data_IF_536282159690
#
_entry.id   IF_536282159690
#
_cell.length_a   1.000
_cell.length_b   1.000
_cell.length_c   1.000
_cell.angle_alpha   90.00
_cell.angle_beta   90.00
_cell.angle_gamma   90.00
#
_symmetry.space_group_name_H-M   'P 1'
#
loop_
_entity.id
_entity.type
_entity.pdbx_description
1 polymer ?
#
# COMPACT_ATOMS: atom_id res chain seq x y z
N UNK A 1 -31.88 10.90 9.71
CA UNK A 1 -30.16 10.99 9.46
C UNK A 1 -30.05 9.92 8.13
N UNK A 2 -28.97 9.85 7.36
CA UNK A 2 -28.68 9.25 5.59
C UNK A 2 -28.20 8.22 6.30
N UNK A 3 -28.56 6.67 5.75
CA UNK A 3 -28.01 5.16 5.58
C UNK A 3 -26.59 5.45 6.48
N UNK A 4 -25.78 6.02 5.32
CA UNK A 4 -24.47 6.39 5.59
C UNK A 4 -24.08 6.45 7.25
N UNK A 5 -24.88 7.89 7.53
CA UNK A 5 -24.56 8.39 8.86
C UNK A 5 -25.03 7.35 10.15
N UNK A 6 -26.28 6.91 10.31
CA UNK A 6 -26.71 6.09 11.20
C UNK A 6 -25.93 4.88 11.32
N UNK A 7 -25.22 4.20 10.09
CA UNK A 7 -24.13 2.99 10.24
C UNK A 7 -22.65 3.54 10.67
N UNK A 8 -22.60 5.22 10.91
CA UNK A 8 -21.16 5.61 11.09
C UNK A 8 -21.29 5.87 12.75
N UNK A 9 -22.08 6.15 13.14
CA UNK A 9 -22.96 6.68 14.30
C UNK A 9 -23.09 4.75 15.26
N UNK A 10 -23.38 3.84 14.55
CA UNK A 10 -23.26 2.70 15.16
C UNK A 10 -21.82 1.89 15.31
N UNK A 11 -21.50 2.46 14.18
CA UNK A 11 -19.48 2.07 14.36
C UNK A 11 -18.79 1.93 15.43
N UNK A 12 -19.13 3.45 15.71
CA UNK A 12 -18.43 4.36 17.05
C UNK A 12 -18.73 4.00 18.40
N UNK A 13 -20.32 3.32 18.42
CA UNK A 13 -20.56 2.82 19.33
C UNK A 13 -20.25 1.43 19.78
N UNK A 14 -19.92 1.00 18.96
CA UNK A 14 -19.64 -0.77 18.67
C UNK A 14 -17.70 -0.76 18.95
N UNK A 15 -17.36 0.28 18.44
CA UNK A 15 -15.55 0.20 18.30
C UNK A 15 -14.74 1.15 18.64
N UNK A 16 -15.40 1.83 20.43
CA UNK A 16 -15.06 2.71 21.53
C UNK A 16 -13.52 3.41 21.19
N UNK A 17 -12.75 1.88 21.34
CA UNK A 17 -11.25 1.96 21.66
C UNK A 17 -10.49 2.04 20.67
N UNK A 18 -10.97 2.12 19.52
CA UNK A 18 -10.31 2.02 18.05
C UNK A 18 -10.41 2.90 17.21
N UNK A 19 -10.03 4.28 17.87
CA UNK A 19 -9.63 5.40 16.68
C UNK A 19 -9.19 5.50 15.52
N UNK A 20 -8.44 4.91 14.79
CA UNK A 20 -8.01 4.47 13.51
C UNK A 20 -9.22 3.95 12.86
N UNK A 21 -9.48 3.11 13.33
CA UNK A 21 -10.73 2.04 12.30
C UNK A 21 -11.82 3.33 11.97
N UNK A 22 -11.98 3.47 13.38
CA UNK A 22 -13.35 4.56 12.75
C UNK A 22 -12.76 6.00 12.45
N UNK A 23 -11.94 6.57 12.34
CA UNK A 23 -11.45 7.67 11.14
C UNK A 23 -11.41 6.53 9.87
N UNK A 24 -11.00 5.68 9.40
CA UNK A 24 -10.79 5.04 8.08
C UNK A 24 -12.21 4.36 7.40
N UNK A 25 -13.17 4.25 8.62
CA UNK A 25 -14.48 3.79 8.09
C UNK A 25 -14.73 5.45 7.61
N UNK A 26 -15.22 5.80 8.80
CA UNK A 26 -15.46 7.05 7.93
C UNK A 26 -15.51 8.43 6.89
N UNK A 27 -14.26 8.36 6.50
CA UNK A 27 -13.10 8.53 5.38
C UNK A 27 -13.79 7.92 3.75
N UNK A 28 -14.10 6.44 4.11
CA UNK A 28 -14.62 5.99 3.33
C UNK A 28 -15.89 6.17 3.05
N UNK A 29 -16.49 5.68 4.10
CA UNK A 29 -18.13 5.37 4.08
C UNK A 29 -18.91 6.83 3.70
N UNK A 30 -18.22 7.96 4.08
CA UNK A 30 -18.73 9.45 3.85
C UNK A 30 -18.85 9.66 2.21
N UNK A 31 -17.91 9.35 1.49
CA UNK A 31 -17.16 9.42 0.05
C UNK A 31 -18.42 8.14 -0.46
N UNK A 32 -19.18 7.30 0.11
CA UNK A 32 -19.89 6.39 -0.51
C UNK A 32 -21.68 6.98 -0.90
N UNK A 33 -21.87 8.07 0.10
CA UNK A 33 -23.10 8.59 0.24
C UNK A 33 -23.72 8.86 -1.17
N UNK A 34 -23.13 9.35 -2.46
CA UNK A 34 -23.75 8.98 -3.51
C UNK A 34 -24.32 7.76 -4.29
N UNK A 35 -23.37 7.02 -4.11
CA UNK A 35 -23.62 5.68 -4.43
C UNK A 35 -24.61 4.90 -3.83
N UNK A 36 -24.62 4.69 -2.61
CA UNK A 36 -25.69 4.19 -1.76
C UNK A 36 -27.30 4.90 -2.09
N UNK A 37 -27.16 6.20 -2.17
CA UNK A 37 -28.70 6.84 -2.32
C UNK A 37 -28.71 6.27 -4.06
N UNK A 38 -27.98 6.04 -4.67
CA UNK A 38 -28.23 5.58 -6.88
C UNK A 38 -28.68 4.31 -6.73
N UNK A 39 -28.15 3.13 -5.40
CA UNK A 39 -27.96 1.82 -5.32
C UNK A 39 -28.97 1.36 -3.72
N UNK A 40 -30.17 1.84 -3.58
CA UNK A 40 -31.13 1.50 -2.71
C UNK A 40 -30.89 -0.57 -2.32
N UNK A 41 -30.72 -0.75 -3.10
CA UNK A 41 -30.62 -2.04 -2.73
C UNK A 41 -28.95 -2.87 -1.81
N UNK A 42 -28.50 -2.30 -1.79
CA UNK A 42 -27.64 -2.22 -0.46
C UNK A 42 -27.42 -1.84 0.88
N UNK A 43 -28.67 -0.97 0.50
CA UNK A 43 -29.45 -0.57 2.10
C UNK A 43 -30.19 -1.48 2.37
N UNK A 44 -30.83 -2.28 1.79
CA UNK A 44 -31.94 -3.07 1.78
C UNK A 44 -31.62 -4.43 2.17
N UNK A 45 -30.27 -5.01 1.77
CA UNK A 45 -29.33 -6.06 1.88
C UNK A 45 -27.60 -5.66 3.12
N UNK A 46 -28.45 -4.64 3.40
CA UNK A 46 -27.30 -4.12 4.89
C UNK A 46 -25.95 -4.40 4.47
N UNK A 47 -25.25 -4.13 3.26
CA UNK A 47 -23.95 -4.09 2.96
C UNK A 47 -22.88 -3.21 3.78
N UNK A 48 -23.31 -2.27 4.21
CA UNK A 48 -22.56 -1.31 4.75
C UNK A 48 -22.44 -1.76 6.57
N UNK A 49 -23.26 -2.82 7.27
CA UNK A 49 -22.98 -3.15 8.36
C UNK A 49 -22.19 -4.08 7.88
N UNK A 50 -22.38 -4.66 6.95
CA UNK A 50 -21.01 -6.51 6.90
C UNK A 50 -19.81 -6.06 6.62
N UNK A 51 -20.03 -4.97 5.78
CA UNK A 51 -18.70 -4.61 4.62
C UNK A 51 -17.97 -4.05 5.98
N UNK A 52 -18.44 -3.45 7.38
CA UNK A 52 -17.17 -2.84 8.27
C UNK A 52 -16.98 -3.37 9.64
N UNK A 53 -17.52 -5.04 9.57
CA UNK A 53 -17.61 -6.01 10.35
C UNK A 53 -16.44 -6.41 9.51
N UNK A 54 -15.53 -7.07 10.38
CA UNK A 54 -14.45 -8.16 9.24
C UNK A 54 -15.24 -9.94 9.97
N UNK A 55 -15.12 -10.42 8.73
CA UNK A 55 -15.46 -11.90 8.58
C UNK A 55 -14.94 -12.62 10.10
N UNK A 56 -13.61 -12.64 10.27
CA UNK A 56 -12.90 -12.70 11.23
C UNK A 56 -11.63 -12.11 11.81
N UNK A 57 -11.61 -12.43 13.15
CA UNK A 57 -10.70 -11.79 14.14
C UNK A 57 -9.48 -13.07 15.44
N UNK A 58 -8.42 -13.24 14.77
CA UNK A 58 -7.81 -13.92 15.13
C UNK A 58 -6.32 -13.73 15.79
N UNK A 59 -6.48 -13.74 17.37
CA UNK A 59 -5.25 -13.14 17.98
C UNK A 59 -4.86 -14.56 18.63
N UNK A 60 -3.48 -14.74 18.77
CA UNK A 60 -3.06 -15.65 19.41
C UNK A 60 -1.35 -15.36 20.28
N UNK A 61 -0.81 -16.38 21.29
CA UNK A 61 -0.06 -15.88 21.75
C UNK A 61 1.12 -16.63 21.22
N UNK A 62 2.48 -15.88 20.99
CA UNK A 62 3.44 -15.97 20.20
C UNK A 62 4.75 -16.35 20.97
N UNK A 63 5.46 -17.65 21.81
CA UNK A 63 6.53 -17.54 22.76
C UNK A 63 6.94 -17.61 21.75
N UNK A 64 8.70 -17.26 21.76
CA UNK A 64 10.15 -17.75 21.85
C UNK A 64 11.07 -17.75 22.68
N UNK A 65 12.10 -18.06 22.11
CA UNK A 65 13.25 -18.00 23.01
C UNK A 65 14.28 -16.98 22.37
N UNK A 66 14.86 -16.12 23.20
CA UNK A 66 16.35 -15.17 22.56
C UNK A 66 17.35 -15.67 22.65
N UNK A 67 18.35 -14.80 22.59
CA UNK A 67 19.89 -15.26 22.49
C UNK A 67 20.45 -15.78 23.84
N UNK A 68 19.62 -15.15 25.23
CA UNK A 68 20.70 -15.38 26.00
C UNK A 68 19.71 -16.76 26.62
N UNK A 69 18.73 -17.28 26.35
CA UNK A 69 18.04 -18.27 26.71
C UNK A 69 16.99 -17.90 27.43
N UNK A 70 16.64 -16.44 27.63
CA UNK A 70 14.75 -15.82 28.11
C UNK A 70 13.89 -16.23 27.03
N UNK A 71 12.76 -16.77 27.99
CA UNK A 71 11.56 -16.49 27.41
C UNK A 71 10.71 -15.53 26.82
N UNK A 72 10.46 -15.07 26.04
CA UNK A 72 9.76 -13.58 25.41
C UNK A 72 8.57 -14.28 25.00
N UNK A 73 7.12 -13.41 24.98
CA UNK A 73 5.83 -13.73 24.48
C UNK A 73 5.80 -11.97 23.63
N UNK A 74 5.08 -12.57 22.90
CA UNK A 74 4.51 -11.99 21.48
C UNK A 74 3.46 -12.39 21.37
N UNK A 75 2.33 -11.00 20.99
CA UNK A 75 0.78 -11.52 20.55
C UNK A 75 1.09 -11.36 19.05
N UNK A 76 0.33 -12.21 18.35
CA UNK A 76 0.09 -12.26 17.10
C UNK A 76 -1.33 -11.94 16.69
N UNK A 77 -1.66 -11.74 15.25
CA UNK A 77 -3.13 -11.05 15.15
C UNK A 77 -2.99 -11.12 13.63
N UNK A 78 -4.54 -12.01 13.23
CA UNK A 78 -5.02 -12.36 11.84
C UNK A 78 -6.38 -11.51 11.70
N UNK A 79 -6.55 -10.38 10.72
CA UNK A 79 -7.72 -10.08 10.86
C UNK A 79 -8.34 -10.26 9.18
N UNK A 80 -9.47 -11.37 8.88
CA UNK A 80 -9.59 -11.71 7.73
C UNK A 80 -10.87 -10.66 7.91
N UNK A 81 -10.82 -9.94 6.64
CA UNK A 81 -11.98 -8.87 6.65
C UNK A 81 -13.03 -9.13 5.85
N UNK A 82 -12.96 -9.20 4.75
CA UNK A 82 -13.99 -9.83 3.84
C UNK A 82 -13.03 -10.43 2.40
N UNK A 83 -13.71 -11.67 2.37
CA UNK A 83 -13.65 -12.74 1.50
C UNK A 83 -14.39 -12.30 0.10
N UNK A 84 -15.89 -11.73 -0.29
CA UNK A 84 -16.24 -11.90 -1.25
C UNK A 84 -15.76 -11.49 -2.37
N UNK A 85 -14.57 -11.34 -2.96
CA UNK A 85 -13.86 -11.74 -3.97
C UNK A 85 -13.07 -11.68 -4.70
N UNK A 86 -12.47 -12.82 -3.11
CA UNK A 86 -11.68 -13.92 -3.04
C UNK A 86 -10.51 -14.46 -1.97
N UNK A 87 -9.79 -14.99 -1.68
CA UNK A 87 -8.91 -15.51 -0.69
C UNK A 87 -8.80 -14.02 0.11
N UNK A 88 -8.84 -13.89 1.44
CA UNK A 88 -7.74 -12.97 2.07
C UNK A 88 -6.82 -12.76 1.82
N UNK A 89 -6.50 -11.02 1.77
CA UNK A 89 -4.68 -10.60 0.88
C UNK A 89 -4.39 -9.72 2.01
N UNK A 90 -3.36 -9.45 2.25
CA UNK A 90 -2.94 -8.67 3.44
C UNK A 90 -1.33 -8.73 3.67
N UNK A 91 -0.68 -7.91 4.10
CA UNK A 91 0.85 -7.97 4.78
C UNK A 91 0.27 -8.61 6.14
N UNK A 92 1.55 -8.42 6.73
CA UNK A 92 1.71 -9.04 8.02
C UNK A 92 3.50 -7.59 8.98
N UNK A 93 2.59 -6.86 9.73
CA UNK A 93 2.86 -6.29 10.12
C UNK A 93 3.88 -6.26 11.72
N UNK A 94 5.40 -6.00 11.14
CA UNK A 94 6.26 -6.77 12.70
C UNK A 94 6.65 -5.40 13.64
N UNK A 95 5.55 -4.75 14.41
CA UNK A 95 6.13 -3.40 15.06
C UNK A 95 5.86 -3.39 16.46
N UNK A 96 6.50 -3.06 17.30
CA UNK A 96 6.10 -2.86 18.49
C UNK A 96 4.46 -2.07 19.00
N UNK A 97 4.13 -0.99 18.12
CA UNK A 97 2.86 -0.42 18.16
C UNK A 97 1.75 -1.14 17.87
N UNK A 98 1.81 -2.25 16.94
CA UNK A 98 0.72 -3.17 16.24
C UNK A 98 0.07 -4.00 17.96
N UNK A 99 -1.48 -3.89 17.82
CA UNK A 99 -2.27 -4.19 18.03
C UNK A 99 -3.66 -4.54 17.39
N UNK A 100 -4.38 -5.22 18.02
CA UNK A 100 -6.03 -5.21 17.19
C UNK A 100 -6.59 -4.22 16.33
N UNK A 101 -6.68 -2.96 17.01
CA UNK A 101 -7.19 -1.85 16.44
C UNK A 101 -6.51 -1.55 15.39
N UNK A 102 -5.08 -1.40 15.33
CA UNK A 102 -4.21 -1.26 14.28
C UNK A 102 -4.70 -2.14 12.99
N UNK A 103 -4.39 -3.37 13.37
CA UNK A 103 -4.57 -4.62 11.94
C UNK A 103 -6.12 -4.39 11.76
N UNK A 104 -7.09 -4.21 12.21
CA UNK A 104 -8.33 -4.05 11.78
C UNK A 104 -8.68 -2.90 10.94
N UNK A 105 -7.90 -1.82 11.39
CA UNK A 105 -8.01 -0.50 10.37
C UNK A 105 -7.29 -1.11 8.82
N UNK A 106 -6.06 -1.67 9.14
CA UNK A 106 -5.15 -1.90 7.84
C UNK A 106 -5.83 -2.84 6.89
N UNK A 107 -6.28 -3.71 7.85
CA UNK A 107 -7.69 -5.02 7.08
C UNK A 107 -8.91 -4.52 6.32
N UNK A 108 -9.65 -3.41 6.98
CA UNK A 108 -10.56 -2.55 6.29
C UNK A 108 -9.88 -1.79 4.99
N UNK A 109 -8.79 -1.36 5.37
CA UNK A 109 -8.48 -0.32 3.94
C UNK A 109 -7.91 -1.13 2.95
N UNK A 110 -7.60 -2.36 3.23
CA UNK A 110 -7.10 -3.22 2.13
C UNK A 110 -8.01 -3.81 1.48
N UNK A 111 -9.52 -4.29 1.92
CA UNK A 111 -10.69 -4.61 0.89
C UNK A 111 -11.04 -4.18 -0.06
N UNK A 112 -10.89 -2.32 -0.36
CA UNK A 112 -11.16 -1.24 -1.36
C UNK A 112 -9.93 -1.00 -1.79
N UNK A 113 -8.57 -1.34 -1.61
CA UNK A 113 -7.05 -1.36 -2.24
C UNK A 113 -7.46 -2.53 -2.89
N UNK A 114 -7.43 -3.87 -2.61
CA UNK A 114 -7.56 -5.38 -3.59
C UNK A 114 -8.65 -4.97 -4.33
N UNK A 115 -9.61 -5.10 -4.33
CA UNK A 115 -10.67 -4.95 -5.49
C UNK A 115 -10.44 -3.71 -6.43
N UNK A 116 -9.79 -2.63 -5.97
CA UNK A 116 -9.31 -1.62 -7.32
C UNK A 116 -8.52 -2.83 -8.18
N UNK A 117 -7.32 -3.28 -7.84
CA UNK A 117 -6.80 -4.53 -8.37
C UNK A 117 -7.35 -4.89 -10.16
N UNK A 118 -9.08 -5.10 -9.65
CA UNK A 118 -9.46 -6.27 -10.44
C UNK A 118 -9.28 -7.81 -10.38
N UNK A 119 -8.03 -8.25 -9.67
CA UNK A 119 -8.11 -9.49 -9.00
C UNK A 119 -8.95 -10.16 -8.37
N UNK A 120 -8.52 -11.11 -8.16
CA UNK A 120 -9.74 -11.83 -7.39
C UNK A 120 -9.15 -12.35 -5.77
N UNK A 121 -8.86 -10.82 -5.15
CA UNK A 121 -8.13 -11.07 -3.68
C UNK A 121 -9.04 -10.53 -2.26
N UNK A 122 -9.11 -11.07 -1.79
CA UNK A 122 -10.21 -10.15 -0.64
C UNK A 122 -9.69 -9.24 0.27
N UNK A 123 -9.90 -8.84 1.20
CA UNK A 123 -9.45 -7.88 2.19
C UNK A 123 -8.89 -8.71 3.53
N UNK A 124 -7.66 -8.41 4.13
CA UNK A 124 -6.95 -9.55 5.34
C UNK A 124 -5.72 -8.34 6.12
N UNK A 125 -5.45 -8.59 6.78
CA UNK A 125 -4.18 -8.03 7.75
C UNK A 125 -3.43 -8.81 9.07
N UNK A 126 -2.53 -8.63 9.16
CA UNK A 126 -1.69 -9.47 10.26
C UNK A 126 -0.71 -8.46 10.68
N UNK A 127 -0.17 -9.47 11.53
CA UNK A 127 1.22 -8.88 12.14
C UNK A 127 1.37 -9.29 13.63
N UNK A 128 1.69 -8.30 14.54
CA UNK A 128 2.54 -8.81 15.90
C UNK A 128 3.38 -7.45 16.48
N UNK A 129 3.36 -7.41 17.91
CA UNK A 129 3.91 -6.31 18.51
C UNK A 129 5.05 -6.64 18.81
N UNK A 130 6.09 -7.73 18.15
CA UNK A 130 7.23 -7.89 17.56
C UNK A 130 7.95 -6.79 17.00
N UNK A 131 9.03 -6.92 17.80
CA UNK A 131 10.14 -5.70 16.75
C UNK A 131 11.45 -6.24 16.41
N UNK A 132 11.81 -6.20 15.21
CA UNK A 132 12.78 -7.32 14.39
C UNK A 132 14.31 -6.27 14.44
N UNK A 133 13.86 -5.22 15.11
CA UNK A 133 15.40 -4.58 14.88
C UNK A 133 16.16 -4.74 16.02
N UNK A 134 17.35 -5.23 15.35
CA UNK A 134 18.49 -4.99 16.62
C UNK A 134 18.01 -6.84 17.45
N UNK A 135 17.20 -7.20 16.30
CA UNK A 135 17.09 -8.99 16.78
C UNK A 135 18.39 -9.67 15.57
N UNK A 136 18.81 -10.76 16.33
CA UNK A 136 19.20 -11.83 15.34
C UNK A 136 18.69 -12.32 14.35
N UNK A 137 19.33 -12.93 13.47
CA UNK A 137 18.72 -13.64 12.84
C UNK A 137 18.27 -15.15 13.25
N UNK A 138 18.94 -15.41 14.34
CA UNK A 138 18.18 -16.86 14.88
C UNK A 138 17.09 -16.87 15.58
N UNK A 139 17.10 -14.92 16.23
CA UNK A 139 16.02 -14.62 17.30
C UNK A 139 14.38 -14.27 16.02
N UNK A 140 14.76 -13.74 15.58
CA UNK A 140 14.22 -13.67 14.29
C UNK A 140 13.21 -14.53 13.49
N UNK A 141 13.99 -15.43 13.39
CA UNK A 141 13.56 -17.29 12.87
C UNK A 141 12.65 -17.58 13.82
N UNK A 142 13.11 -17.82 15.19
CA UNK A 142 12.56 -18.50 16.15
C UNK A 142 11.04 -17.34 16.58
N UNK A 143 11.15 -16.73 16.25
CA UNK A 143 9.81 -15.43 16.34
C UNK A 143 8.34 -16.26 15.27
N UNK A 144 9.31 -16.46 13.87
CA UNK A 144 8.47 -16.56 13.19
C UNK A 144 7.92 -18.42 12.82
N UNK A 145 9.05 -18.80 13.72
CA UNK A 145 8.34 -19.99 13.71
C UNK A 145 7.25 -20.19 14.38
N UNK A 146 7.58 -19.67 15.42
CA UNK A 146 6.45 -19.65 16.68
C UNK A 146 5.12 -19.15 16.35
N UNK A 147 5.35 -18.20 15.19
CA UNK A 147 4.20 -17.64 14.94
C UNK A 147 3.14 -18.07 14.19
N UNK A 148 4.22 -18.44 12.86
CA UNK A 148 3.55 -19.71 12.32
C UNK A 148 2.89 -21.15 12.46
N UNK A 149 3.56 -21.18 13.54
CA UNK A 149 3.16 -22.63 14.11
C UNK A 149 1.20 -22.27 14.67
N UNK A 150 1.06 -20.88 14.89
CA UNK A 150 -0.92 -20.70 15.53
C UNK A 150 -0.98 -20.28 13.69
N UNK A 151 -0.37 -19.55 12.94
CA UNK A 151 -1.15 -18.91 12.32
C UNK A 151 -1.32 -19.85 10.86
N UNK A 152 -0.71 -21.22 10.61
CA UNK A 152 -1.09 -22.02 9.27
C UNK A 152 -2.26 -22.44 9.58
N UNK A 153 -3.14 -22.67 10.90
CA UNK A 153 -4.34 -23.10 10.81
C UNK A 153 -5.44 -22.17 9.77
N UNK A 154 -4.99 -20.96 9.94
CA UNK A 154 -5.90 -20.01 9.41
C UNK A 154 -5.81 -19.77 8.26
N UNK A 155 -4.66 -19.78 7.09
CA UNK A 155 -3.80 -19.67 5.58
C UNK A 155 -3.82 -20.84 5.11
N UNK A 156 -4.23 -20.50 4.09
CA UNK A 156 -4.11 -21.03 3.03
C UNK A 156 -3.72 -20.57 1.36
N UNK A 157 -3.07 -21.23 -0.09
CA UNK A 157 -3.43 -20.59 -1.17
C UNK A 157 -4.96 -19.93 -1.28
N UNK A 158 -5.53 -20.70 -1.29
CA UNK A 158 -7.32 -20.20 -1.75
C UNK A 158 -8.31 -19.81 -0.46
N UNK A 159 -7.59 -19.83 0.67
CA UNK A 159 -8.23 -18.91 2.08
C UNK A 159 -7.56 -17.75 2.48
N UNK A 160 -6.36 -17.24 2.87
CA UNK A 160 -5.84 -16.45 3.09
C UNK A 160 -4.46 -16.75 2.52
N UNK A 161 -3.92 -15.43 2.16
CA UNK A 161 -2.72 -15.07 1.83
C UNK A 161 -1.98 -14.12 2.12
N UNK A 162 -1.29 -14.23 3.10
CA UNK A 162 0.00 -13.17 3.88
C UNK A 162 1.07 -12.61 3.02
N UNK A 163 1.55 -11.44 3.22
CA UNK A 163 2.28 -11.05 2.43
C UNK A 163 3.32 -10.27 3.49
N UNK A 164 4.51 -9.75 3.15
CA UNK A 164 4.99 -8.52 3.85
C UNK A 164 4.75 -7.28 4.04
N UNK A 165 4.98 -6.85 4.98
CA UNK A 165 4.79 -5.42 5.41
C UNK A 165 5.41 -4.47 6.18
N UNK A 166 5.76 -3.68 6.83
CA UNK A 166 6.54 -2.77 8.08
C UNK A 166 7.05 -4.24 8.92
N UNK A 167 8.77 -4.57 8.94
CA UNK A 167 9.60 -5.11 10.26
C UNK A 167 9.14 -6.51 9.01
N UNK A 168 8.49 -6.82 8.04
CA UNK A 168 8.36 -8.04 7.44
C UNK A 168 8.90 -7.91 6.15
N UNK A 169 9.51 -8.62 5.57
CA UNK A 169 10.86 -8.20 4.43
C UNK A 169 10.62 -9.97 3.61
N UNK A 170 11.99 -10.24 3.26
CA UNK A 170 11.95 -11.72 2.49
C UNK A 170 12.69 -12.59 3.28
N UNK A 171 13.43 -12.34 4.38
CA UNK A 171 14.01 -13.16 5.47
C UNK A 171 12.55 -13.35 6.41
N UNK A 172 11.83 -12.81 7.01
CA UNK A 172 10.70 -13.16 7.51
C UNK A 172 9.76 -14.06 7.28
N UNK A 173 9.53 -13.51 5.61
CA UNK A 173 8.82 -14.16 4.65
C UNK A 173 9.24 -15.56 4.36
N UNK A 174 10.47 -16.04 4.28
CA UNK A 174 11.38 -17.28 4.00
C UNK A 174 11.26 -18.03 4.83
N UNK A 175 11.51 -17.47 6.46
CA UNK A 175 11.19 -18.39 7.78
C UNK A 175 9.92 -18.76 8.29
N UNK A 176 8.89 -17.69 7.95
CA UNK A 176 7.96 -18.39 7.65
C UNK A 176 6.89 -19.03 7.04
N UNK A 177 7.80 -19.43 5.88
CA UNK A 177 6.81 -20.17 4.94
C UNK A 177 7.55 -21.48 4.83
N UNK A 178 9.10 -21.57 5.70
CA UNK A 178 9.59 -22.66 5.84
C UNK A 178 9.03 -23.56 6.93
N UNK A 179 8.21 -22.97 7.95
CA UNK A 179 7.34 -23.40 9.20
C UNK A 179 6.66 -23.82 8.80
N UNK A 180 5.61 -23.24 7.86
CA UNK A 180 4.39 -23.44 7.01
C UNK A 180 4.34 -25.14 6.45
N UNK A 181 5.27 -24.73 5.32
CA UNK A 181 6.06 -26.04 4.88
C UNK A 181 6.24 -26.84 5.11
N UNK A 182 6.89 -27.16 6.83
CA UNK A 182 7.31 -27.83 7.48
C UNK A 182 6.07 -28.45 8.11
N UNK A 183 4.85 -27.86 8.63
CA UNK A 183 3.51 -28.16 9.26
C UNK A 183 2.99 -28.92 8.43
N UNK A 184 2.66 -28.23 7.32
CA UNK A 184 1.38 -28.50 6.43
C UNK A 184 1.99 -30.08 5.78
N UNK A 185 3.34 -30.28 5.65
CA UNK A 185 4.04 -31.39 4.29
C UNK A 185 3.63 -31.01 3.31
N UNK A 186 3.36 -29.75 2.39
CA UNK A 186 3.11 -29.39 1.05
C UNK A 186 3.72 -28.02 0.97
N UNK A 187 3.97 -28.14 -0.70
CA UNK A 187 4.68 -27.08 -1.24
C UNK A 187 3.51 -25.92 -1.58
N UNK A 188 3.03 -25.20 -0.83
CA UNK A 188 1.50 -24.08 -1.13
C UNK A 188 1.86 -23.49 -1.66
N UNK A 189 1.51 -22.10 -2.56
CA UNK A 189 1.08 -20.70 -2.89
C UNK A 189 0.62 -19.98 -2.16
N UNK A 190 1.08 -20.48 -0.62
CA UNK A 190 1.22 -18.92 0.50
C UNK A 190 1.77 -18.57 0.97
N UNK A 191 1.74 -17.32 1.16
CA UNK A 191 2.62 -16.17 1.29
C UNK A 191 3.15 -15.38 0.15
N UNK A 192 3.30 -14.19 -0.07
CA UNK A 192 3.63 -13.44 -1.18
C UNK A 192 4.65 -12.66 -0.82
N UNK A 193 5.58 -12.47 -1.58
CA UNK A 193 7.64 -11.74 -1.07
C UNK A 193 8.26 -12.65 -1.01
N UNK A 194 8.07 -14.02 -1.60
CA UNK A 194 9.07 -15.53 -1.30
C UNK A 194 10.13 -15.29 -2.15
N UNK A 195 11.03 -15.99 -2.00
CA UNK A 195 12.59 -15.70 -2.53
C UNK A 195 12.30 -16.16 -4.40
N UNK A 196 12.47 -16.17 -4.98
CA UNK A 196 12.71 -16.27 -6.74
C UNK A 196 13.07 -17.90 -6.64
N UNK A 197 13.62 -18.77 -5.85
CA UNK A 197 14.47 -19.82 -5.53
C UNK A 197 13.23 -20.81 -4.89
N UNK A 198 11.99 -20.14 -4.37
CA UNK A 198 10.49 -20.96 -4.17
C UNK A 198 9.35 -20.52 -3.76
N UNK A 199 9.48 -19.58 -5.43
CA UNK A 199 7.65 -18.64 -5.86
C UNK A 199 7.34 -17.95 -5.97
N UNK A 200 8.69 -17.14 -5.53
CA UNK A 200 8.83 -15.54 -5.20
C UNK A 200 7.93 -15.02 -7.09
N UNK A 201 8.01 -13.43 -7.16
CA UNK A 201 7.73 -13.22 -8.53
C UNK A 201 9.13 -12.16 -9.24
N UNK A 202 9.39 -12.37 -10.35
CA UNK A 202 9.63 -10.58 -10.74
C UNK A 202 9.16 -9.98 -10.58
N UNK A 203 10.01 -8.73 -11.05
CA UNK A 203 9.41 -7.29 -10.85
C UNK A 203 8.38 -6.79 -9.67
N UNK A 204 8.47 -8.52 -8.43
CA UNK A 204 8.06 -7.39 -7.00
C UNK A 204 8.10 -6.27 -6.24
N UNK A 205 10.13 -6.12 -6.48
CA UNK A 205 10.57 -5.30 -5.76
C UNK A 205 10.49 -3.89 -6.20
N UNK A 206 10.46 -3.68 -7.69
CA UNK A 206 9.94 -2.64 -8.83
C UNK A 206 8.23 -1.84 -8.61
N UNK A 207 7.08 -3.09 -8.25
CA UNK A 207 6.69 -2.97 -8.81
C UNK A 207 5.38 -1.85 -8.15
N UNK A 208 5.79 -1.68 -6.73
CA UNK A 208 5.08 -0.32 -6.32
C UNK A 208 5.66 1.14 -6.88
N UNK A 209 6.63 0.98 -7.01
CA UNK A 209 7.11 2.61 -7.23
C UNK A 209 6.69 2.48 -9.18
N UNK A 210 6.89 1.36 -10.02
CA UNK A 210 6.58 1.25 -11.26
C UNK A 210 5.03 1.68 -11.29
N UNK A 211 4.73 1.06 -10.53
CA UNK A 211 2.49 1.02 -10.66
C UNK A 211 2.17 2.26 -10.36
N UNK A 212 3.24 3.12 -9.39
CA UNK A 212 2.58 4.65 -9.04
C UNK A 212 3.01 5.26 -10.46
N UNK A 213 4.22 4.96 -11.20
CA UNK A 213 4.14 6.22 -12.67
C UNK A 213 3.00 5.77 -13.55
N UNK A 214 2.92 4.34 -13.32
CA UNK A 214 1.81 3.69 -14.89
C UNK A 214 0.71 4.39 -14.03
N UNK A 215 -0.12 4.83 -13.26
CA UNK A 215 -1.13 5.30 -12.36
C UNK A 215 -1.27 6.70 -12.97
N UNK A 216 0.23 7.28 -12.68
CA UNK A 216 0.19 8.80 -12.20
C UNK A 216 0.10 9.16 -13.98
N UNK A 217 0.94 8.76 -14.79
CA UNK A 217 0.88 8.17 -16.30
C UNK A 217 -0.82 8.45 -17.09
N UNK A 218 -1.12 7.34 -16.67
CA UNK A 218 -2.65 7.27 -17.09
C UNK A 218 -4.07 9.08 -16.97
N UNK A 219 -3.21 9.20 -15.53
CA UNK A 219 -3.95 10.41 -14.64
C UNK A 219 -3.81 11.45 -15.69
N UNK A 220 -2.25 11.57 -15.98
CA UNK A 220 -1.76 12.59 -16.66
C UNK A 220 -2.40 13.05 -18.44
N UNK A 221 -2.38 11.63 -19.01
CA UNK A 221 -2.58 11.69 -20.15
C UNK A 221 -4.27 11.81 -20.29
N UNK A 222 -5.17 11.12 -19.12
CA UNK A 222 -6.56 11.74 -19.22
C UNK A 222 -6.70 13.32 -19.11
N UNK A 223 -5.70 13.83 -18.28
CA UNK A 223 -6.12 15.42 -18.75
C UNK A 223 -5.11 16.50 -19.41
N UNK A 224 -4.60 15.85 -20.41
CA UNK A 224 -3.97 16.77 -21.43
C UNK A 224 -2.34 16.86 -21.38
N UNK A 225 -2.05 16.00 -20.55
CA UNK A 225 -0.68 16.14 -20.00
C UNK A 225 0.23 14.80 -20.51
N UNK A 226 1.64 15.11 -20.63
CA UNK A 226 2.32 13.74 -20.51
C UNK A 226 3.49 13.63 -19.31
N UNK A 227 3.98 12.37 -18.90
CA UNK A 227 5.15 12.68 -18.10
C UNK A 227 6.77 13.08 -18.93
N UNK A 228 7.03 13.14 -20.40
CA UNK A 228 8.42 13.57 -20.87
C UNK A 228 8.38 15.32 -20.38
N UNK A 229 9.81 15.37 -19.96
CA UNK A 229 9.62 17.00 -19.91
C UNK A 229 9.42 17.16 -18.89
N UNK A 230 8.85 16.36 -17.79
CA UNK A 230 8.40 17.11 -16.48
C UNK A 230 9.48 16.95 -15.46
N UNK A 231 8.97 18.07 -14.92
CA UNK A 231 10.27 18.01 -13.35
C UNK A 231 9.40 17.54 -12.40
N UNK A 232 9.74 16.19 -11.59
CA UNK A 232 9.54 15.07 -10.39
C UNK A 232 10.47 15.51 -9.10
N UNK A 233 9.64 15.97 -8.29
CA UNK A 233 10.20 15.30 -6.81
C UNK A 233 9.40 14.78 -5.88
N UNK A 234 10.31 13.99 -5.66
CA UNK A 234 10.31 12.41 -4.84
C UNK A 234 10.96 12.63 -3.30
N UNK A 235 9.81 12.20 -2.51
CA UNK A 235 10.11 12.03 -1.38
C UNK A 235 10.54 10.71 -0.91
N UNK A 236 11.40 10.20 -0.13
CA UNK A 236 12.07 9.14 0.43
C UNK A 236 13.32 8.33 -0.35
N UNK A 237 13.86 7.31 0.17
CA UNK A 237 15.00 6.90 -0.73
C UNK A 237 14.85 5.61 -1.08
N UNK A 238 13.80 4.88 0.18
CA UNK A 238 13.48 3.18 0.02
C UNK A 238 13.23 2.84 -1.20
N UNK A 239 12.39 1.95 -1.22
CA UNK A 239 12.07 0.64 -2.64
C UNK A 239 11.48 1.44 -3.59
N UNK A 240 9.97 2.17 -2.83
CA UNK A 240 9.12 2.76 -3.54
C UNK A 240 9.66 4.29 -4.21
N UNK A 241 10.47 4.85 -3.44
CA UNK A 241 10.85 6.28 -4.60
C UNK A 241 12.18 5.68 -5.18
N UNK A 242 12.76 4.75 -5.24
CA UNK A 242 14.17 4.30 -6.08
C UNK A 242 13.57 4.01 -7.30
N UNK A 243 12.85 2.91 -7.22
CA UNK A 243 11.46 2.02 -8.48
C UNK A 243 11.16 3.02 -9.27
N UNK A 244 10.32 4.84 -8.73
CA UNK A 244 9.83 5.41 -8.24
C UNK A 244 10.59 6.69 -9.50
N UNK A 245 11.84 6.80 -9.08
CA UNK A 245 12.44 7.62 -10.15
C UNK A 245 13.14 6.68 -11.10
N UNK A 246 13.32 5.39 -11.10
CA UNK A 246 13.59 4.65 -12.27
C UNK A 246 12.75 5.03 -13.35
N UNK A 247 11.25 4.46 -13.26
CA UNK A 247 10.32 4.62 -13.90
C UNK A 247 9.95 5.69 -14.60
N UNK A 248 10.16 7.03 -13.62
CA UNK A 248 9.87 8.30 -14.14
C UNK A 248 11.15 8.93 -15.51
N UNK A 249 12.12 8.62 -14.92
CA UNK A 249 13.53 8.66 -15.95
C UNK A 249 13.10 7.97 -17.23
N UNK A 250 12.50 6.67 -16.93
CA UNK A 250 12.50 5.90 -18.14
C UNK A 250 11.51 6.56 -19.55
N UNK A 251 10.30 7.19 -18.89
CA UNK A 251 9.20 8.09 -19.31
C UNK A 251 9.61 9.48 -19.55
N UNK A 252 11.02 9.81 -19.60
CA UNK A 252 11.66 11.02 -19.86
C UNK A 252 11.79 12.15 -19.03
N UNK A 253 10.94 12.16 -17.76
CA UNK A 253 10.85 12.97 -17.02
C UNK A 253 12.36 13.23 -15.93
N UNK A 254 12.29 14.10 -15.49
CA UNK A 254 13.55 14.68 -14.72
C UNK A 254 13.21 14.91 -13.52
N UNK A 255 13.83 13.45 -12.41
CA UNK A 255 13.33 13.84 -11.27
C UNK A 255 15.08 14.36 -10.70
N UNK A 256 14.10 15.04 -9.53
CA UNK A 256 15.39 16.43 -9.21
C UNK A 256 15.71 16.26 -7.56
N UNK A 257 14.88 15.61 -7.02
CA UNK A 257 14.95 15.36 -5.23
C UNK A 257 14.88 14.02 -5.02
N UNK A 258 15.68 13.49 -3.92
CA UNK A 258 15.21 12.24 -3.26
C UNK A 258 15.48 12.56 -1.85
N UNK A 259 15.06 11.91 -0.52
CA UNK A 259 14.82 12.29 0.78
C UNK A 259 14.86 10.82 1.50
N UNK A 260 16.17 11.20 2.65
CA UNK A 260 15.87 9.67 3.52
C UNK A 260 15.68 10.65 5.32
N UNK A 261 15.76 10.15 6.40
CA UNK A 261 14.86 10.48 7.87
C UNK A 261 16.47 11.94 8.40
N UNK A 262 17.40 12.07 7.88
CA UNK A 262 18.29 12.84 7.57
C UNK A 262 17.91 14.23 6.94
N UNK A 263 17.55 14.25 5.89
CA UNK A 263 17.36 15.64 4.72
C UNK A 263 17.44 15.48 3.51
N UNK A 264 17.43 15.70 2.55
CA UNK A 264 16.92 15.80 0.94
C UNK A 264 18.05 16.22 0.13
N UNK A 265 18.26 15.71 -0.89
CA UNK A 265 19.02 15.92 -1.87
C UNK A 265 18.59 16.72 -3.11
N UNK A 266 19.24 17.73 -3.59
CA UNK A 266 18.26 18.69 -4.99
C UNK A 266 19.76 18.53 -6.17
N UNK A 267 19.03 17.73 -6.77
CA UNK A 267 20.31 17.67 -8.11
C UNK A 267 19.56 18.57 -9.55
N UNK A 268 19.72 19.99 -9.90
CA UNK A 268 19.16 20.27 -10.78
C UNK A 268 19.51 19.82 -12.52
N UNK A 269 20.60 18.64 -12.61
CA UNK A 269 20.75 18.19 -13.61
C UNK A 269 19.80 16.69 -13.76
N UNK A 270 19.39 16.34 -12.46
CA UNK A 270 18.64 15.07 -12.34
C UNK A 270 19.36 14.39 -11.68
N UNK A 271 18.35 13.67 -10.54
CA UNK A 271 19.00 12.58 -9.90
C UNK A 271 19.41 11.51 -10.54
N UNK A 272 21.22 11.48 -10.29
CA UNK A 272 21.56 9.75 -10.86
C UNK A 272 20.69 8.81 -9.98
N UNK A 273 20.58 7.97 -10.27
CA UNK A 273 19.75 6.94 -9.82
C UNK A 273 20.68 5.87 -9.50
N UNK A 274 22.32 5.66 -10.19
CA UNK A 274 23.37 4.63 -10.24
C UNK A 274 23.59 5.29 -8.52
N UNK A 275 24.13 6.41 -8.24
CA UNK A 275 24.79 6.53 -7.38
C UNK A 275 23.84 6.44 -5.63
N UNK A 276 22.47 6.57 -6.38
CA UNK A 276 21.24 6.52 -5.34
C UNK A 276 20.99 5.17 -4.78
N UNK A 277 21.11 4.08 -5.68
CA UNK A 277 21.20 2.26 -5.48
C UNK A 277 22.47 2.36 -5.01
N UNK A 278 23.82 2.37 -5.29
CA UNK A 278 25.22 2.49 -4.24
C UNK A 278 25.02 2.72 -3.10
N UNK A 279 24.50 4.16 -2.93
CA UNK A 279 24.46 4.88 -0.99
C UNK A 279 23.35 4.19 -0.98
N UNK A 280 22.01 3.72 -0.78
CA UNK A 280 21.07 3.15 -0.18
C UNK A 280 21.17 1.46 0.23
N UNK A 281 21.72 0.89 -1.40
CA UNK A 281 21.49 -0.77 -1.59
C UNK A 281 22.57 -1.42 -0.75
N UNK A 282 24.03 -0.79 -1.46
CA UNK A 282 24.99 -1.25 -1.37
C UNK A 282 26.00 -0.61 0.16
N UNK A 283 25.72 0.15 0.20
CA UNK A 283 26.56 1.22 1.04
C UNK A 283 25.81 1.22 2.41
N UNK A 284 24.62 0.94 2.22
CA UNK A 284 23.41 0.99 3.25
C UNK A 284 23.61 2.57 3.88
N UNK A 285 24.09 3.44 3.68
CA UNK A 285 24.18 4.77 4.30
C UNK A 285 23.18 6.02 3.60
N UNK A 286 23.66 7.24 3.89
CA UNK A 286 22.38 8.35 4.36
C UNK A 286 22.54 9.15 2.82
N UNK A 287 22.34 10.08 2.42
CA UNK A 287 21.99 10.91 1.35
C UNK A 287 23.29 11.76 1.47
N UNK A 288 23.53 12.33 2.55
CA UNK A 288 24.46 13.12 2.94
C UNK A 288 26.32 12.52 1.79
N UNK A 289 26.17 11.18 1.36
CA UNK A 289 27.28 10.82 0.61
C UNK A 289 26.60 11.42 -1.12
N UNK A 290 25.59 11.52 -1.27
CA UNK A 290 25.28 11.89 -2.57
C UNK A 290 26.26 13.11 -3.45
N UNK A 291 26.47 14.24 -2.42
CA UNK A 291 27.43 14.81 -3.40
C UNK A 291 29.04 14.39 -3.19
N UNK A 292 29.17 13.19 -2.90
CA UNK A 292 30.13 12.78 -3.71
C UNK A 292 30.61 12.17 -5.00
N UNK A 293 29.20 12.09 -5.57
CA UNK A 293 28.77 11.38 -7.01
C UNK A 293 28.73 12.41 -7.42
N UNK A 294 27.77 13.37 -7.20
CA UNK A 294 27.17 14.78 -8.23
C UNK A 294 27.40 16.11 -7.02
N UNK A 295 28.99 16.43 -7.36
CA UNK A 295 29.80 17.82 -6.97
C UNK A 295 28.28 18.75 -6.70
N UNK A 296 27.98 18.86 -7.98
CA UNK A 296 27.09 20.33 -7.93
C UNK A 296 25.18 20.07 -7.31
N UNK A 297 25.11 19.15 -6.70
CA UNK A 297 23.84 18.59 -6.45
C UNK A 297 24.05 19.86 -4.90
N UNK A 298 23.33 19.66 -4.26
CA UNK A 298 22.69 19.94 -2.71
C UNK A 298 22.45 19.25 -2.21
N UNK A 299 22.74 19.11 -0.40
CA UNK A 299 21.86 18.78 0.59
C UNK A 299 21.68 19.81 1.56
N UNK A 300 20.48 19.54 1.79
CA UNK A 300 19.47 20.09 2.53
C UNK A 300 19.19 19.11 4.46
N UNK A 301 19.40 19.68 5.25
CA UNK A 301 18.76 18.81 6.29
C UNK A 301 17.41 18.65 6.71
N UNK A 302 16.95 17.91 7.42
CA UNK A 302 15.62 17.82 7.85
C UNK A 302 14.37 17.91 6.73
N UNK A 303 13.72 18.64 6.72
CA UNK A 303 12.41 18.68 5.71
C UNK A 303 12.47 19.91 4.66
N UNK A 304 12.06 19.73 4.09
CA UNK A 304 11.62 20.98 2.89
C UNK A 304 11.48 20.62 1.48
N UNK A 305 11.91 18.94 1.43
CA UNK A 305 11.82 18.80 -0.72
C UNK A 305 10.46 19.13 -1.17
N UNK A 306 9.43 19.37 -0.90
CA UNK A 306 8.01 19.91 -1.33
C UNK A 306 8.62 21.29 -1.74
N UNK A 307 9.29 22.21 -0.79
CA UNK A 307 9.79 23.91 -1.29
C UNK A 307 10.50 24.03 -3.02
N UNK A 308 10.57 22.58 -3.65
CA UNK A 308 11.27 22.67 -4.53
C UNK A 308 9.97 22.79 -5.89
N UNK A 309 10.09 23.48 -6.92
CA UNK A 309 9.41 23.81 -7.69
C UNK A 309 9.55 22.63 -8.97
N UNK A 310 7.91 22.44 -9.12
CA UNK A 310 8.27 21.00 -10.11
C UNK A 310 6.35 20.71 -10.37
N UNK A 311 6.66 19.46 -11.56
CA UNK A 311 5.36 20.06 -12.20
C UNK A 311 4.30 18.20 -11.64
N UNK A 312 4.86 17.62 -11.06
CA UNK A 312 4.73 16.29 -10.06
C UNK A 312 5.49 16.16 -8.87
N UNK A 313 4.28 15.81 -8.10
CA UNK A 313 5.28 15.75 -6.75
C UNK A 313 4.44 14.37 -6.23
N UNK A 314 5.89 13.42 -5.87
CA UNK A 314 5.62 11.88 -5.39
C UNK A 314 6.01 11.47 -4.11
N UNK A 315 5.27 11.62 -2.91
CA UNK A 315 5.12 11.29 -1.64
C UNK A 315 5.54 9.70 -1.58
N UNK A 316 6.95 9.32 -1.32
CA UNK A 316 7.17 7.92 -1.77
C UNK A 316 7.72 7.31 -0.43
N UNK A 317 7.71 8.63 1.15
CA UNK A 317 8.88 8.05 2.46
C UNK A 317 7.87 7.69 3.65
N UNK A 318 7.23 8.29 3.88
CA UNK A 318 6.45 8.07 4.96
C UNK A 318 4.70 8.44 5.33
N UNK A 319 4.13 7.99 6.32
CA UNK A 319 2.52 8.65 6.23
C UNK A 319 2.85 10.12 7.21
N UNK A 320 1.87 11.03 6.99
CA UNK A 320 1.70 12.65 6.96
C UNK A 320 3.34 13.24 6.91
N UNK A 321 3.68 13.13 5.72
CA UNK A 321 5.04 14.01 5.11
C UNK A 321 5.14 14.98 4.67
N UNK A 322 3.61 15.15 3.96
CA UNK A 322 2.79 16.49 3.05
C UNK A 322 1.82 16.98 4.05
N UNK A 323 2.13 17.86 4.45
CA UNK A 323 1.17 19.47 5.61
C UNK A 323 0.65 19.97 4.36
N UNK A 324 -0.07 20.65 5.25
CA UNK A 324 -0.93 21.85 4.71
C UNK A 324 -0.02 23.09 3.68
N UNK A 325 1.00 23.24 4.81
CA UNK A 325 2.47 24.20 4.51
C UNK A 325 2.91 23.47 3.30
N UNK A 326 3.07 22.61 2.93
CA UNK A 326 3.64 22.18 2.03
C UNK A 326 3.02 22.14 0.56
N UNK A 327 1.19 21.08 0.87
CA UNK A 327 0.33 21.46 -0.21
C UNK A 327 0.09 22.91 -0.91
N UNK A 328 0.26 23.63 0.41
CA UNK A 328 0.13 25.69 -0.24
C UNK A 328 1.27 25.67 -1.45
N UNK A 329 2.68 25.26 -0.73
CA UNK A 329 3.64 25.63 -1.31
C UNK A 329 3.48 24.89 -2.84
N UNK A 330 3.46 23.51 -3.01
CA UNK A 330 2.87 22.79 -4.35
C UNK A 330 2.17 23.25 -5.27
N UNK A 331 0.93 24.14 -4.88
CA UNK A 331 -0.26 24.62 -5.22
C UNK A 331 0.36 26.19 -6.54
N UNK A 332 1.31 27.10 -5.03
CA UNK A 332 1.48 28.08 -5.68
C UNK A 332 2.63 28.02 -6.46
N UNK A 333 3.59 26.90 -6.69
CA UNK A 333 4.98 26.69 -7.32
C UNK A 333 4.01 26.39 -8.84
N UNK A 334 3.06 26.12 -8.54
CA UNK A 334 1.98 25.36 -10.22
C UNK A 334 2.29 23.99 -10.31
N UNK A 335 2.39 23.23 -9.24
CA UNK A 335 2.43 21.58 -9.46
C UNK A 335 0.96 21.46 -10.13
N UNK A 336 1.21 20.33 -11.11
CA UNK A 336 0.26 19.53 -12.25
C UNK A 336 -0.86 18.15 -11.28
N UNK A 337 0.05 17.50 -10.37
CA UNK A 337 -0.27 16.44 -10.20
C UNK A 337 0.69 16.09 -8.89
N UNK A 338 0.28 15.31 -7.89
CA UNK A 338 0.62 15.18 -6.41
C UNK A 338 0.08 13.06 -6.72
N UNK A 339 0.96 12.35 -6.48
CA UNK A 339 0.80 10.94 -6.68
C UNK A 339 1.14 10.22 -5.50
N UNK A 340 0.72 9.50 -4.33
CA UNK A 340 1.16 8.74 -3.47
C UNK A 340 1.63 7.95 -3.79
N UNK A 341 2.98 7.10 -3.17
CA UNK A 341 3.64 6.10 -3.67
C UNK A 341 3.97 5.08 -2.08
N UNK A 342 3.65 6.21 -1.01
CA UNK A 342 3.70 5.57 0.21
C UNK A 342 2.15 5.53 0.69
N UNK A 343 1.61 4.99 1.88
CA UNK A 343 0.41 4.76 2.35
C UNK A 343 0.51 6.07 3.63
N UNK A 344 -0.63 6.64 3.07
CA UNK A 344 -1.31 8.22 3.43
C UNK A 344 -0.22 9.15 4.03
N UNK A 345 0.85 9.53 2.75
CA UNK A 345 1.56 10.24 3.10
C UNK A 345 1.04 11.95 2.86
N UNK A 346 0.28 11.91 2.68
CA UNK A 346 -0.94 13.21 2.32
C UNK A 346 -1.70 13.54 3.55
N UNK A 347 -1.45 14.33 4.37
CA UNK A 347 -2.97 15.17 5.59
C UNK A 347 -3.84 15.37 4.60
N UNK A 348 -5.20 15.11 5.44
CA UNK A 348 -6.91 15.22 4.76
C UNK A 348 -6.65 16.42 4.36
N UNK A 349 -6.30 17.45 5.64
CA UNK A 349 -6.40 19.07 5.07
C UNK A 349 -4.85 19.41 4.21
N UNK A 350 -4.33 19.16 3.79
CA UNK A 350 -3.36 18.98 2.86
C UNK A 350 -3.63 18.18 1.40
N UNK A 351 -4.79 17.16 1.26
CA UNK A 351 -5.52 17.17 0.17
C UNK A 351 -6.25 17.54 -0.13
N UNK A 352 -7.40 18.25 0.68
CA UNK A 352 -8.40 19.15 0.06
C UNK A 352 -7.76 20.49 -0.42
N UNK A 353 -6.44 21.16 0.05
CA UNK A 353 -5.63 22.06 -0.48
C UNK A 353 -5.51 22.08 -1.85
N UNK A 354 -5.02 20.68 -2.29
CA UNK A 354 -4.37 20.46 -3.35
C UNK A 354 -5.37 19.95 -4.31
N UNK A 355 -6.27 19.62 -4.17
CA UNK A 355 -7.97 19.37 -4.64
C UNK A 355 -8.65 20.63 -5.22
N UNK A 356 -8.62 22.15 -3.57
CA UNK A 356 -9.29 23.03 -4.53
C UNK A 356 -8.44 23.80 -4.95
N UNK A 357 -6.99 23.70 -5.27
CA UNK A 357 -6.24 24.37 -5.83
C UNK A 357 -5.78 23.85 -7.21
N UNK A 358 -6.76 22.69 -7.85
CA UNK A 358 -6.49 22.32 -8.71
C UNK A 358 -5.71 21.01 -9.33
N UNK A 359 -5.14 20.75 -8.40
CA UNK A 359 -3.90 19.57 -8.32
C UNK A 359 -4.39 18.56 -8.45
N UNK A 360 -4.06 17.69 -9.67
CA UNK A 360 -4.57 16.55 -9.87
C UNK A 360 -3.79 15.61 -8.78
N UNK A 361 -5.09 15.05 -8.05
CA UNK A 361 -4.03 13.87 -6.81
C UNK A 361 -4.50 12.61 -6.72
N UNK A 362 -3.96 11.97 -6.58
CA UNK A 362 -3.99 10.38 -6.69
C UNK A 362 -3.42 9.83 -5.42
N UNK A 363 -4.69 9.34 -5.28
CA UNK A 363 -4.57 8.75 -3.37
C UNK A 363 -3.74 7.57 -3.79
N UNK A 364 -3.17 6.97 -2.56
CA UNK A 364 -1.97 5.92 -1.91
C UNK A 364 -2.84 4.24 -1.94
N UNK A 365 -3.98 4.38 -1.84
CA UNK A 365 -5.09 3.06 -1.83
C UNK A 365 -5.15 2.70 -3.53
N UNK A 366 -5.29 3.74 -4.54
CA UNK A 366 -4.91 3.32 -5.98
C UNK A 366 -4.00 3.32 -6.83
N UNK A 367 -2.83 4.94 -6.43
CA UNK A 367 -1.58 4.80 -6.73
C UNK A 367 -0.81 4.00 -6.54
N UNK A 368 -0.50 3.18 -5.36
CA UNK A 368 0.29 2.44 -4.84
C UNK A 368 -0.12 1.22 -4.53
N UNK A 369 -0.80 0.74 -5.26
CA UNK A 369 -1.68 -0.80 -5.96
C UNK A 369 -0.79 -1.66 -6.39
N UNK A 370 0.51 -1.16 -7.20
CA UNK A 370 1.17 -2.52 -7.97
C UNK A 370 1.77 -3.14 -6.75
N UNK A 371 2.65 -3.20 -5.54
CA UNK A 371 2.93 -4.14 -4.76
C UNK A 371 1.92 -4.98 -4.82
N UNK A 372 0.57 -4.55 -4.35
CA UNK A 372 -0.48 -5.96 -4.13
C UNK A 372 -1.11 -6.26 -5.14
N UNK A 373 -0.82 -5.68 -6.35
CA UNK A 373 -1.21 -6.80 -8.02
C UNK A 373 -0.47 -7.44 -8.21
N UNK A 374 0.85 -7.27 -7.89
CA UNK A 374 2.12 -8.16 -8.08
C UNK A 374 2.31 -9.12 -7.14
N UNK A 375 2.01 -8.88 -6.17
CA UNK A 375 1.73 -10.04 -5.12
C UNK A 375 0.52 -11.16 -5.40
N UNK A 376 -0.48 -10.69 -6.17
CA UNK A 376 -1.32 -11.73 -6.60
C UNK A 376 -1.27 -12.00 -7.69
N UNK A 377 -0.30 -11.54 -8.99
CA UNK A 377 0.59 -12.35 -9.84
C UNK A 377 1.26 -13.25 -9.31
N UNK A 378 2.20 -13.24 -8.53
CA UNK A 378 2.97 -14.14 -7.66
C UNK A 378 2.07 -15.30 -7.19
N UNK A 379 0.78 -15.34 -6.67
CA UNK A 379 -0.21 -16.49 -6.02
C UNK A 379 -0.68 -17.28 -7.81
N UNK A 380 -1.32 -15.86 -8.97
CA UNK A 380 -1.49 -16.92 -10.02
C UNK A 380 -0.42 -17.81 -10.67
N UNK A 381 1.09 -17.04 -10.92
CA UNK A 381 2.19 -18.00 -10.92
C UNK A 381 2.68 -19.31 -10.24
N UNK A 382 2.05 -19.30 -8.65
CA UNK A 382 2.20 -20.09 -8.04
C UNK A 382 0.95 -21.47 -8.31
N UNK A 383 0.09 -20.76 -8.25
CA UNK A 383 -1.19 -21.64 -8.82
C UNK A 383 -0.94 -22.28 -10.10
N UNK A 384 -0.62 -21.70 -11.18
CA UNK A 384 -0.49 -22.78 -12.26
C UNK A 384 1.26 -23.36 -12.29
N UNK A 385 1.96 -23.38 -11.46
CA UNK A 385 3.19 -23.57 -10.97
C UNK A 385 4.18 -22.79 -12.33
N UNK A 386 4.41 -21.99 -12.75
CA UNK A 386 5.10 -21.54 -13.70
C UNK A 386 5.85 -20.19 -12.92
N UNK A 387 6.98 -19.78 -13.45
CA UNK A 387 7.38 -18.70 -13.52
C UNK A 387 7.23 -17.98 -14.63
N UNK A 388 7.04 -16.19 -14.41
CA UNK A 388 6.36 -15.33 -15.78
C UNK A 388 8.02 -14.41 -15.85
N UNK A 389 8.22 -14.18 -16.72
CA UNK A 389 9.41 -13.22 -17.03
C UNK A 389 9.68 -12.49 -16.49
N UNK A 390 10.48 -11.12 -16.51
CA UNK A 390 10.33 -9.74 -15.71
C UNK A 390 9.25 -9.30 -16.54
N UNK A 391 9.39 -8.56 -18.12
CA UNK A 391 8.34 -8.06 -18.90
C UNK A 391 6.86 -8.87 -19.29
N UNK A 392 6.59 -9.79 -18.33
CA UNK A 392 5.24 -10.53 -18.46
C UNK A 392 4.55 -9.87 -17.31
N UNK A 393 5.56 -9.83 -16.74
CA UNK A 393 4.85 -9.25 -14.84
C UNK A 393 4.73 -7.76 -15.09
N UNK A 394 5.85 -7.44 -15.26
CA UNK A 394 5.43 -5.60 -15.62
C UNK A 394 4.51 -5.54 -16.74
N UNK A 395 4.16 -6.01 -18.07
CA UNK A 395 3.25 -5.69 -18.84
C UNK A 395 1.71 -5.89 -17.89
N UNK A 396 1.57 -6.80 -17.18
CA UNK A 396 0.38 -7.16 -16.21
C UNK A 396 0.37 -5.93 -15.36
N UNK A 397 0.87 -5.96 -14.62
CA UNK A 397 1.07 -4.72 -13.53
C UNK A 397 0.95 -3.23 -14.33
N UNK A 398 1.39 -2.96 -15.56
CA UNK A 398 0.94 -1.69 -16.02
C UNK A 398 -0.67 -1.52 -16.59
N UNK A 399 -1.33 -2.51 -16.99
CA UNK A 399 -2.21 -2.76 -17.83
C UNK A 399 -3.43 -2.56 -16.33
N UNK A 400 -2.83 -3.60 -15.09
CA UNK A 400 -3.86 -3.30 -13.78
C UNK A 400 -3.79 -1.72 -13.61
N UNK A 401 -3.08 -0.64 -13.74
CA UNK A 401 -2.75 0.12 -12.98
C UNK A 401 -3.47 0.96 -13.62
N UNK A 402 -2.96 0.85 -15.02
CA UNK A 402 -4.34 1.55 -16.50
C UNK A 402 -5.63 1.38 -15.92
N UNK A 403 -5.83 0.50 -15.13
CA UNK A 403 -7.53 -0.10 -15.46
C UNK A 403 -8.02 0.44 -14.21
N UNK A 404 -7.17 0.81 -12.93
CA UNK A 404 -7.54 0.81 -11.54
C UNK A 404 -7.54 2.56 -11.47
N UNK A 405 -7.11 3.23 -12.14
CA UNK A 405 -7.32 4.50 -13.13
C UNK A 405 -7.88 5.14 -13.71
N UNK A 406 -8.73 4.17 -14.60
CA UNK A 406 -9.82 4.35 -15.82
C UNK A 406 -10.92 3.71 -14.41
N UNK A 407 -11.11 2.84 -13.54
CA UNK A 407 -12.12 3.04 -12.34
C UNK A 407 -12.37 4.11 -11.88
N UNK A 408 -11.60 4.71 -11.30
CA UNK A 408 -11.58 5.70 -10.34
C UNK A 408 -12.17 6.87 -11.34
N UNK A 409 -11.79 6.69 -11.84
CA UNK A 409 -11.67 8.03 -13.17
C UNK A 409 -14.17 8.07 -13.44
N UNK A 410 -13.82 7.05 -13.69
CA UNK A 410 -15.47 6.39 -13.93
C UNK A 410 -15.91 6.48 -13.28
N UNK A 411 -16.03 6.03 -12.39
CA UNK A 411 -16.89 6.30 -11.12
C UNK A 411 -16.91 7.86 -10.32
N UNK A 412 -16.17 8.36 -10.41
CA UNK A 412 -15.82 9.82 -10.08
C UNK A 412 -16.93 10.67 -10.89
N UNK A 413 -16.81 10.29 -12.15
CA UNK A 413 -17.23 11.58 -13.03
C UNK A 413 -19.24 10.55 -13.16
N UNK A 414 -19.21 9.30 -13.02
CA UNK A 414 -20.32 8.66 -12.88
C UNK A 414 -21.38 9.79 -11.60
N UNK A 415 -20.58 9.70 -10.93
CA UNK A 415 -21.30 10.21 -9.51
C UNK A 415 -21.17 11.87 -8.65
N UNK A 416 -20.66 12.34 -10.47
CA UNK A 416 -20.70 14.15 -10.08
C UNK A 416 -19.69 14.57 -9.74
N UNK A 417 -18.33 13.82 -9.49
CA UNK A 417 -17.05 14.41 -8.56
C UNK A 417 -15.71 13.95 -9.81
N UNK A 418 -16.08 14.72 -10.83
CA UNK A 418 -15.24 14.69 -11.93
C UNK A 418 -13.53 14.73 -11.31
N UNK A 419 -12.47 14.69 -11.31
CA UNK A 419 -11.40 14.37 -11.05
C UNK A 419 -10.65 14.43 -9.53
N UNK A 420 -11.96 13.85 -9.10
CA UNK A 420 -11.61 13.64 -7.55
C UNK A 420 -11.79 12.04 -7.22
N UNK A 421 -10.41 11.47 -7.39
CA UNK A 421 -9.75 10.31 -7.55
C UNK A 421 -9.89 9.58 -6.28
N UNK A 422 -9.98 10.67 -5.38
CA UNK A 422 -9.81 9.32 -4.04
C UNK A 422 -11.25 9.16 -3.60
N UNK A 423 -12.59 10.06 -4.04
CA UNK A 423 -13.65 9.47 -3.82
C UNK A 423 -14.19 8.42 -5.07
N UNK A 424 -13.42 8.27 -6.40
CA UNK A 424 -13.53 7.78 -7.22
C UNK A 424 -12.98 6.53 -7.15
N UNK A 425 -11.98 6.24 -6.26
CA UNK A 425 -11.45 5.31 -5.63
C UNK A 425 -11.91 4.41 -4.54
N UNK A 426 -13.09 5.64 -3.65
CA UNK A 426 -13.07 4.58 -2.83
C UNK A 426 -14.57 3.92 -3.53
N UNK A 427 -15.25 4.74 -4.51
CA UNK A 427 -16.23 4.13 -5.16
C UNK A 427 -16.25 3.06 -5.91
N UNK A 428 -15.23 2.95 -6.72
CA UNK A 428 -15.03 1.36 -7.71
C UNK A 428 -14.62 0.49 -7.21
N UNK A 429 -13.95 0.51 -5.89
CA UNK A 429 -13.47 -0.50 -5.17
C UNK A 429 -14.66 -1.03 -4.16
N UNK A 430 -15.65 -0.21 -3.94
CA UNK A 430 -16.79 -0.23 -3.02
C UNK A 430 -18.02 -0.97 -3.90
N UNK A 431 -18.06 -0.73 -5.06
CA UNK A 431 -18.94 -1.45 -5.55
C UNK A 431 -18.99 -2.80 -6.26
N UNK A 432 -17.27 -3.62 -6.66
CA UNK A 432 -17.12 -4.37 -6.48
C UNK A 432 -17.21 -5.46 -5.72
N UNK A 433 -16.99 -4.85 -4.56
CA UNK A 433 -17.29 -5.53 -3.28
C UNK A 433 -18.52 -5.97 -3.06
N UNK A 434 -19.71 -4.94 -2.93
CA UNK A 434 -20.51 -4.95 -2.35
C UNK A 434 -21.77 -5.87 -3.45
N UNK A 435 -21.40 -5.57 -5.05
CA UNK A 435 -21.78 -6.36 -5.68
C UNK A 435 -21.54 -8.02 -5.58
N UNK A 436 -20.57 -8.32 -5.06
CA UNK A 436 -20.38 -9.66 -4.70
C UNK A 436 -21.28 -10.26 -3.27
N UNK A 437 -21.01 -9.27 -2.29
CA UNK A 437 -21.72 -9.61 -1.36
C UNK A 437 -23.27 -9.91 -1.66
N UNK A 438 -23.88 -8.89 -2.69
CA UNK A 438 -25.17 -8.99 -3.15
C UNK A 438 -25.76 -10.47 -3.56
N UNK A 439 -24.62 -10.75 -4.63
CA UNK A 439 -24.89 -11.98 -5.24
C UNK A 439 -24.75 -13.15 -4.79
N UNK A 440 -23.58 -13.10 -3.22
CA UNK A 440 -23.62 -14.78 -2.55
C UNK A 440 -24.48 -14.62 -1.31
N UNK A 441 -25.46 -13.41 -1.16
CA UNK A 441 -26.66 -13.24 -0.22
C UNK A 441 -25.96 -12.76 1.12
N UNK A 442 -26.81 -13.14 2.15
CA UNK A 442 -26.26 -13.24 3.29
C UNK A 442 -25.36 -14.67 4.02
N UNK A 443 -23.98 -14.35 4.26
CA UNK A 443 -23.38 -15.79 4.58
C UNK A 443 -22.35 -15.05 5.84
#
# INVERSE_FOLDING_TARGET
MSYVSEQLELLKKKNPGEPEFIQAATEVLTSLEPVIQANPQYEAAGILERIVEPERQIMFRVPWVDDNGKVQVNRGFRVQFNSAIGPYKGGLRLHPSVNLGIIKFLGFEQIFKNSLTGLPIGGGKGGSDFDPKGKSDREVMAFCQSFMTELYRHIGPDTDVPAGDIGTGAREIGYMYGQYKRIRNAFEGVLTGKGLTYGGSLARTEATGYGLLYFTAAMLKKNGYDMAGKTVVISGAGNVAIYACEKAQEMGAKVVTMSDSTGWVYDPEGIDLAAIKEIKEVKRARLTEYKNYRPNSEYHEGRGVWSVKCDIALPCATQNELLEEDAKQLVANGCIAVAEGANKPTTIEATKILQEGGVLFAPGKAANAGGVATSALEMTQNSERLSWTFEEVDAKLKGIMENIFKSADEAAEKYGHPKNYVMGANIAGFIKVADAMLAQGVI
#
